data_IF_619635965322
#
_entry.id   IF_619635965322
#
_cell.length_a   1.000
_cell.length_b   1.000
_cell.length_c   1.000
_cell.angle_alpha   90.00
_cell.angle_beta   90.00
_cell.angle_gamma   90.00
#
_symmetry.space_group_name_H-M   'P 1'
#
loop_
_entity.id
_entity.type
_entity.pdbx_description
1 polymer ?
#
# COMPACT_ATOMS: atom_id res chain seq x y z
N UNK A 1 4.81 0.71 -11.20
CA UNK A 1 5.25 0.54 -9.76
C UNK A 1 5.82 0.17 -9.27
N UNK A 2 6.77 1.14 -8.07
CA UNK A 2 7.78 0.22 -7.66
C UNK A 2 7.80 -0.15 -6.12
N UNK A 3 8.37 -0.59 -5.16
CA UNK A 3 8.71 -0.96 -3.97
C UNK A 3 9.63 -1.15 -3.64
N UNK A 4 9.85 -1.34 -2.01
CA UNK A 4 11.02 -1.29 -1.40
C UNK A 4 10.72 -1.94 0.22
N UNK A 5 10.45 -3.33 0.16
CA UNK A 5 10.45 -4.09 1.21
C UNK A 5 11.49 -3.73 2.40
N UNK A 6 11.53 -3.58 3.95
CA UNK A 6 12.82 -3.41 4.86
C UNK A 6 13.26 -4.67 4.38
N UNK A 7 13.11 -6.23 4.12
CA UNK A 7 13.36 -7.35 3.95
C UNK A 7 12.89 -8.05 3.65
N UNK A 8 13.30 -9.33 3.06
CA UNK A 8 12.66 -10.27 2.85
C UNK A 8 12.87 -12.16 3.84
N UNK A 9 12.07 -12.36 3.35
CA UNK A 9 11.75 -13.80 4.53
C UNK A 9 12.02 -14.82 3.36
N UNK A 10 12.56 -15.74 4.33
CA UNK A 10 12.91 -17.14 3.82
C UNK A 10 12.40 -18.47 4.67
N UNK A 11 10.71 -18.72 4.63
CA UNK A 11 10.87 -20.07 5.36
C UNK A 11 10.49 -21.53 4.69
N UNK A 12 11.09 -22.42 5.14
CA UNK A 12 10.77 -23.39 4.55
C UNK A 12 9.38 -24.30 4.59
N UNK A 13 8.67 -23.87 5.32
CA UNK A 13 7.11 -23.75 5.88
C UNK A 13 6.01 -23.03 4.96
N UNK A 14 6.70 -22.12 4.48
CA UNK A 14 5.61 -21.47 4.33
C UNK A 14 6.08 -20.35 2.84
N UNK A 15 7.48 -20.81 2.16
CA UNK A 15 8.08 -20.14 1.21
C UNK A 15 8.97 -18.79 1.56
N UNK A 16 8.79 -18.21 0.22
CA UNK A 16 9.13 -16.82 0.21
C UNK A 16 7.94 -15.68 0.48
N UNK A 17 8.46 -14.38 1.26
CA UNK A 17 7.73 -13.44 1.98
C UNK A 17 8.47 -11.92 1.83
N UNK A 18 8.26 -11.09 2.36
CA UNK A 18 8.45 -10.40 3.19
C UNK A 18 8.55 -9.17 4.45
N UNK A 19 9.13 -8.43 5.11
CA UNK A 19 9.11 -7.68 5.91
C UNK A 19 9.44 -6.71 6.16
N UNK A 20 8.02 -5.51 6.93
CA UNK A 20 8.16 -4.44 7.18
C UNK A 20 8.02 -4.11 8.58
N UNK A 21 9.14 -3.39 8.87
CA UNK A 21 9.26 -3.05 10.37
C UNK A 21 8.80 -1.65 10.23
N UNK A 22 8.25 -1.24 11.40
CA UNK A 22 7.47 0.47 11.56
C UNK A 22 8.11 0.43 13.00
N UNK A 23 8.57 1.79 13.58
CA UNK A 23 9.41 1.81 14.77
C UNK A 23 9.09 3.21 14.86
N UNK A 24 7.52 3.56 15.62
CA UNK A 24 6.92 5.52 16.12
C UNK A 24 7.62 5.97 17.03
N UNK A 25 7.60 7.15 16.76
CA UNK A 25 8.63 7.46 17.35
C UNK A 25 7.53 8.57 18.54
N UNK A 26 6.21 8.43 18.20
CA UNK A 26 5.16 8.97 19.18
C UNK A 26 4.15 8.25 19.07
N UNK A 27 3.36 7.82 20.67
CA UNK A 27 1.91 7.61 20.70
C UNK A 27 1.22 7.51 19.20
N UNK A 28 0.88 8.64 18.80
CA UNK A 28 0.24 9.15 17.44
C UNK A 28 0.71 8.09 16.87
N UNK A 29 1.73 7.98 16.42
CA UNK A 29 2.12 7.35 15.44
C UNK A 29 2.24 5.45 15.39
N UNK A 30 2.13 5.34 16.88
CA UNK A 30 1.67 3.64 16.91
C UNK A 30 0.61 3.31 15.86
N UNK A 31 1.48 2.29 15.37
CA UNK A 31 0.46 1.90 13.76
C UNK A 31 -0.73 1.72 14.53
N UNK A 32 -2.06 2.34 13.50
CA UNK A 32 -2.96 2.37 13.93
C UNK A 32 -3.83 0.78 14.05
N UNK A 33 -3.58 0.31 15.16
CA UNK A 33 -3.26 -1.35 15.28
C UNK A 33 -4.81 -0.95 16.10
N UNK A 34 -5.86 -1.88 15.61
CA UNK A 34 -7.37 -1.88 16.10
C UNK A 34 -7.56 -3.24 16.89
N UNK A 35 -7.74 -3.17 18.06
CA UNK A 35 -8.32 -4.70 19.19
C UNK A 35 -9.42 -5.08 18.01
N UNK A 36 -9.57 -6.13 17.19
CA UNK A 36 -10.89 -6.84 16.92
C UNK A 36 -11.50 -7.77 17.97
N UNK A 37 -12.52 -8.09 17.77
CA UNK A 37 -13.85 -8.79 18.52
C UNK A 37 -12.90 -10.36 19.06
N UNK A 38 -12.65 -10.51 20.48
CA UNK A 38 -12.09 -11.61 20.67
C UNK A 38 -10.54 -11.33 20.73
N UNK A 39 -9.97 -9.65 21.30
CA UNK A 39 -9.45 -9.46 22.03
C UNK A 39 -7.76 -9.19 21.13
N UNK A 40 -7.47 -9.93 19.85
CA UNK A 40 -6.59 -10.14 19.18
C UNK A 40 -6.27 -8.44 18.63
N UNK A 41 -4.99 -7.82 18.66
CA UNK A 41 -4.51 -6.63 17.76
C UNK A 41 -4.04 -6.96 16.52
N UNK A 42 -4.86 -6.07 15.34
CA UNK A 42 -4.46 -6.68 13.99
C UNK A 42 -4.32 -4.78 13.41
N UNK A 43 -3.46 -4.33 12.49
CA UNK A 43 -3.13 -3.59 11.38
C UNK A 43 -4.54 -3.14 10.83
N UNK A 44 -5.48 -1.85 11.56
CA UNK A 44 -6.19 -1.49 10.57
C UNK A 44 -5.96 -1.71 8.95
N UNK A 45 -7.28 -2.42 8.73
CA UNK A 45 -7.14 -2.49 7.29
C UNK A 45 -7.34 -1.48 6.23
N UNK A 46 -7.77 0.03 6.56
CA UNK A 46 -8.23 0.96 6.43
C UNK A 46 -6.86 2.33 6.31
N UNK A 47 -6.02 1.43 7.01
CA UNK A 47 -4.75 2.59 7.22
C UNK A 47 -3.89 2.63 5.86
N UNK A 48 -2.91 3.68 6.08
CA UNK A 48 -1.98 4.17 5.15
C UNK A 48 -1.24 2.47 4.79
N UNK A 49 -0.25 2.28 6.35
CA UNK A 49 0.45 1.20 6.29
C UNK A 49 0.20 -0.27 6.12
N UNK A 50 -1.48 -0.68 5.86
CA UNK A 50 -1.75 -1.28 5.24
C UNK A 50 -2.01 -1.47 4.01
N UNK A 51 -2.34 -0.48 3.07
CA UNK A 51 -2.03 -0.49 1.34
C UNK A 51 -0.59 -0.57 1.35
N UNK A 52 0.51 -0.19 2.05
CA UNK A 52 1.88 0.18 1.46
C UNK A 52 1.78 -1.36 1.75
N UNK A 53 1.58 -2.20 2.74
CA UNK A 53 2.26 -3.49 2.94
C UNK A 53 1.66 -4.28 1.36
N UNK A 54 0.07 -4.24 1.18
CA UNK A 54 -0.47 -4.38 0.30
C UNK A 54 0.27 -4.53 -1.21
N UNK A 55 0.71 -3.05 -1.08
CA UNK A 55 1.66 -2.75 -2.36
C UNK A 55 3.12 -3.36 -2.92
N UNK A 56 3.38 -3.76 -1.22
CA UNK A 56 4.98 -4.51 -1.59
C UNK A 56 4.97 -5.60 -2.49
N UNK A 57 3.65 -6.24 -1.65
CA UNK A 57 3.28 -7.82 -1.87
C UNK A 57 2.61 -8.22 -3.55
N UNK A 58 2.17 -6.81 -3.62
CA UNK A 58 2.10 -7.65 -5.08
C UNK A 58 2.85 -6.61 -6.42
N UNK A 59 4.26 -5.93 -5.95
CA UNK A 59 5.25 -5.46 -6.78
C UNK A 59 5.93 -6.53 -6.62
N UNK A 60 6.27 -7.23 -5.91
CA UNK A 60 7.54 -8.35 -5.19
C UNK A 60 6.67 -9.67 -5.55
N UNK A 61 5.58 -9.68 -5.95
CA UNK A 61 5.03 -11.22 -6.33
C UNK A 61 5.05 -12.39 -5.04
N UNK A 62 5.12 -11.98 -3.90
CA UNK A 62 5.03 -12.55 -2.64
C UNK A 62 3.81 -12.94 -2.31
N UNK A 63 3.20 -13.92 -1.04
CA UNK A 63 2.17 -14.24 -0.50
C UNK A 63 1.33 -13.75 0.43
N UNK A 64 2.52 -12.80 1.40
CA UNK A 64 2.67 -12.91 2.67
C UNK A 64 3.83 -12.02 2.94
N UNK A 65 3.65 -10.75 4.14
CA UNK A 65 4.61 -9.70 4.82
C UNK A 65 4.10 -10.38 6.80
N UNK A 66 5.78 -10.21 6.87
CA UNK A 66 5.08 -10.03 8.38
C UNK A 66 5.76 -8.83 8.68
N UNK A 67 4.70 -8.16 8.58
CA UNK A 67 4.40 -6.74 9.22
C UNK A 67 4.78 -6.79 10.52
N UNK A 68 6.07 -5.56 11.39
CA UNK A 68 6.22 -4.96 12.42
C UNK A 68 5.75 -4.37 13.00
N UNK A 69 5.66 -4.03 14.40
CA UNK A 69 5.99 -2.40 15.10
C UNK A 69 6.66 -2.90 16.03
N UNK A 70 8.07 -2.33 16.20
CA UNK A 70 9.15 -2.29 17.50
C UNK A 70 8.71 -0.89 18.32
N UNK A 71 8.37 -0.65 19.31
CA UNK A 71 8.10 -0.25 20.13
C UNK A 71 9.38 -0.67 21.46
N UNK A 72 9.48 0.75 22.25
CA UNK A 72 10.33 0.76 23.51
C UNK A 72 10.21 -0.60 24.35
N UNK A 73 8.41 -0.61 24.72
CA UNK A 73 7.93 -1.65 25.33
C UNK A 73 7.52 -2.91 25.27
N UNK A 74 6.87 -2.98 23.72
CA UNK A 74 6.62 -4.23 23.13
C UNK A 74 6.92 -4.55 21.31
N UNK A 75 6.78 -5.18 20.98
CA UNK A 75 7.06 -5.48 19.77
C UNK A 75 5.81 -6.43 19.47
N UNK A 76 4.66 -6.15 17.86
CA UNK A 76 4.10 -6.32 17.67
C UNK A 76 4.26 -6.78 16.29
N UNK A 77 3.42 -8.32 15.70
CA UNK A 77 3.91 -8.84 14.49
C UNK A 77 2.49 -9.57 14.12
N UNK A 78 2.52 -9.00 13.07
CA UNK A 78 1.11 -10.09 12.35
C UNK A 78 2.03 -10.41 10.77
N UNK A 79 1.06 -11.51 10.41
CA UNK A 79 1.64 -11.64 9.01
C UNK A 79 0.36 -10.75 8.18
N UNK A 80 0.70 -10.32 7.51
CA UNK A 80 -0.52 -10.08 6.43
C UNK A 80 -0.13 -10.57 5.18
N UNK A 81 -1.47 -11.35 4.30
CA UNK A 81 -1.22 -12.05 3.28
C UNK A 81 -2.32 -10.95 2.27
N UNK A 82 -1.54 -11.36 0.52
CA UNK A 82 -1.88 -10.47 -0.41
C UNK A 82 -3.17 -10.93 -0.21
N UNK A 83 -4.10 -9.70 -0.78
CA UNK A 83 -5.23 -9.50 -1.25
C UNK A 83 -5.70 -8.45 -2.42
N UNK A 84 -5.46 -9.67 -3.19
CA UNK A 84 -5.81 -9.97 -4.76
C UNK A 84 -7.30 -8.90 -5.35
N UNK A 85 -8.30 -9.08 -4.68
CA UNK A 85 -9.54 -8.49 -4.70
C UNK A 85 -9.26 -7.09 -4.93
N UNK A 86 -8.20 -6.75 -3.58
CA UNK A 86 -7.90 -4.73 -3.34
C UNK A 86 -7.20 -4.73 -5.02
N UNK A 87 -6.92 -5.31 -5.59
CA UNK A 87 -6.18 -4.41 -7.08
C UNK A 87 -6.79 -4.39 -8.05
N UNK A 88 -8.35 -5.01 -8.22
CA UNK A 88 -9.04 -5.02 -8.87
C UNK A 88 -9.34 -3.42 -9.02
N UNK A 89 -9.92 -2.86 -8.10
CA UNK A 89 -9.79 -1.24 -7.72
C UNK A 89 -9.15 -0.72 -7.68
N UNK A 90 -7.76 -0.82 -7.50
CA UNK A 90 -6.28 -0.05 -7.54
C UNK A 90 -5.72 0.19 -8.62
N UNK A 91 -5.26 -1.09 -9.46
CA UNK A 91 -4.64 -0.81 -10.35
C UNK A 91 -5.28 0.56 -11.44
N UNK A 92 -6.78 0.56 -12.09
CA UNK A 92 -7.16 1.63 -13.01
C UNK A 92 -7.38 3.37 -11.97
N UNK A 93 -7.34 3.37 -10.89
CA UNK A 93 -6.54 4.55 -10.40
C UNK A 93 -5.72 4.91 -10.28
N UNK A 94 -4.17 3.96 -9.94
CA UNK A 94 -3.27 4.57 -10.40
C UNK A 94 -2.70 4.69 -11.72
N UNK A 95 -3.35 3.85 -12.59
CA UNK A 95 -3.24 4.21 -13.75
C UNK A 95 -3.98 5.53 -14.35
N UNK A 96 -5.00 6.26 -14.29
CA UNK A 96 -5.15 7.33 -14.80
C UNK A 96 -4.52 8.18 -13.68
N UNK A 97 -4.04 8.28 -12.56
CA UNK A 97 -3.10 9.01 -11.88
C UNK A 97 -1.82 9.42 -12.60
N UNK A 98 -1.33 8.07 -13.36
CA UNK A 98 0.09 8.03 -13.95
C UNK A 98 -0.25 8.84 -15.31
N UNK A 99 -1.00 8.50 -15.98
CA UNK A 99 -1.67 9.13 -17.41
C UNK A 99 -1.56 10.67 -17.41
N UNK A 100 -2.51 11.16 -16.09
CA UNK A 100 -3.53 12.35 -16.32
C UNK A 100 -2.40 13.28 -15.58
N UNK A 101 -1.96 12.85 -14.39
CA UNK A 101 -0.86 13.34 -13.58
C UNK A 101 0.77 13.27 -13.61
N UNK A 102 1.09 12.33 -13.71
CA UNK A 102 2.71 11.95 -13.69
C UNK A 102 3.36 11.73 -15.19
N UNK A 103 2.76 11.12 -16.03
CA UNK A 103 3.43 11.54 -17.18
C UNK A 103 3.33 12.87 -18.10
N UNK A 104 2.08 13.76 -17.91
CA UNK A 104 2.24 15.48 -18.59
C UNK A 104 3.61 16.01 -17.30
N UNK A 105 3.13 15.55 -16.39
CA UNK A 105 4.32 16.80 -15.48
C UNK A 105 5.79 16.02 -15.71
N UNK A 106 5.98 14.57 -15.88
CA UNK A 106 7.69 14.30 -16.70
C UNK A 106 7.82 14.48 -17.87
N UNK A 107 6.54 14.77 -19.11
CA UNK A 107 7.13 15.48 -20.35
C UNK A 107 6.97 16.57 -20.48
N UNK A 108 6.12 17.90 -19.64
CA UNK A 108 5.75 19.24 -20.04
C UNK A 108 5.58 20.02 -18.79
N UNK A 109 5.99 19.45 -17.89
CA UNK A 109 5.40 19.96 -16.40
C UNK A 109 4.24 21.03 -16.71
N UNK A 110 3.56 20.04 -16.87
CA UNK A 110 2.37 20.88 -17.30
C UNK A 110 1.23 21.32 -15.93
N UNK A 111 0.92 20.38 -14.95
CA UNK A 111 1.01 20.81 -13.80
C UNK A 111 1.07 21.88 -13.08
N UNK A 112 2.38 21.52 -12.83
CA UNK A 112 3.12 22.87 -12.24
C UNK A 112 3.55 24.14 -13.17
N UNK A 113 3.36 24.23 -13.94
CA UNK A 113 2.99 25.20 -14.67
C UNK A 113 1.71 25.97 -15.56
N UNK A 114 0.89 25.50 -14.43
CA UNK A 114 -0.67 25.63 -14.64
C UNK A 114 -1.42 25.70 -15.76
N UNK A 115 -0.79 24.54 -16.82
CA UNK A 115 -1.70 24.34 -18.52
C UNK A 115 -2.51 23.17 -17.89
N UNK A 116 -2.52 22.39 -16.88
CA UNK A 116 -3.55 21.22 -16.68
C UNK A 116 -4.90 21.60 -17.03
N UNK A 117 -5.37 21.05 -17.97
CA UNK A 117 -7.28 21.25 -18.16
C UNK A 117 -7.49 19.73 -18.33
N UNK A 118 -8.49 19.20 -17.09
CA UNK A 118 -9.25 17.84 -17.35
C UNK A 118 -10.09 18.12 -18.30
N UNK A 119 -9.65 17.02 -19.49
CA UNK A 119 -11.21 16.72 -20.21
C UNK A 119 -11.38 15.89 -19.69
N UNK A 120 -13.10 16.22 -19.29
CA UNK A 120 -14.01 14.97 -19.09
C UNK A 120 -13.86 14.29 -20.00
N UNK A 121 -14.01 12.92 -20.18
CA UNK A 121 -14.41 11.57 -20.59
C UNK A 121 -15.46 11.55 -20.49
N UNK A 122 -16.42 12.32 -21.63
CA UNK A 122 -18.19 11.94 -21.73
C UNK A 122 -18.31 10.63 -22.24
N UNK A 123 -18.46 9.79 -21.32
CA UNK A 123 -18.88 8.79 -22.03
C UNK A 123 -20.34 8.18 -22.97
N UNK A 124 -20.27 7.91 -24.06
CA UNK A 124 -21.47 8.10 -24.93
C UNK A 124 -22.57 7.47 -24.13
N UNK A 125 -23.69 8.75 -25.02
CA UNK A 125 -24.69 8.26 -25.18
C UNK A 125 -25.05 8.36 -26.67
N UNK A 126 -25.50 7.55 -27.27
CA UNK A 126 -26.19 7.44 -28.32
C UNK A 126 -26.91 6.01 -28.11
N UNK A 127 -28.29 5.85 -28.46
CA UNK A 127 -29.40 5.39 -29.11
C UNK A 127 -29.39 3.61 -29.44
#
# INVERSE_FOLDING_TARGET
MGASPDGCVTCTCHGTGICEIKCPHSKQEEANLRLCAGGTVKLDRRHAYYHQVQAQLHVVDVDYCDFVVWTKNDLFVERIVRDVNLWDNIIPRVESFFRLCVLPEVLGKQLTRGKFQLQDDQEGEKA
#
